data_IF_765074334600
#
_entry.id   IF_765074334600
#
_cell.length_a   1.000
_cell.length_b   1.000
_cell.length_c   1.000
_cell.angle_alpha   90.00
_cell.angle_beta   90.00
_cell.angle_gamma   90.00
#
_symmetry.space_group_name_H-M   'P 1'
#
loop_
_entity.id
_entity.type
_entity.pdbx_description
1 polymer ?
#
# COMPACT_ATOMS: atom_id res chain seq x y z
N UNK A 1 41.92 -1.88 -26.47
CA UNK A 1 40.57 -1.30 -26.45
C UNK A 1 40.67 0.18 -25.30
N UNK A 2 40.51 1.23 -26.02
CA UNK A 2 41.19 2.36 -25.34
C UNK A 2 40.57 2.32 -24.06
N UNK A 3 41.71 2.70 -22.93
CA UNK A 3 40.67 3.30 -21.64
C UNK A 3 40.14 4.56 -21.75
N UNK A 4 40.48 4.85 -22.86
CA UNK A 4 39.21 6.16 -22.66
C UNK A 4 38.05 5.92 -23.20
N UNK A 5 37.76 5.17 -23.92
CA UNK A 5 36.31 4.95 -24.36
C UNK A 5 35.61 4.28 -23.26
N UNK A 6 36.40 3.83 -22.32
CA UNK A 6 35.47 3.31 -20.82
C UNK A 6 35.43 4.89 -19.77
N UNK A 7 36.12 5.46 -20.05
CA UNK A 7 35.79 6.59 -19.36
C UNK A 7 34.30 7.36 -19.98
N UNK A 8 34.10 7.68 -21.07
CA UNK A 8 32.71 8.43 -21.69
C UNK A 8 31.55 7.90 -21.01
N UNK A 9 31.01 6.96 -20.89
CA UNK A 9 29.93 6.35 -20.45
C UNK A 9 29.94 7.23 -19.03
N UNK A 10 30.68 7.40 -17.92
CA UNK A 10 30.53 7.10 -16.32
C UNK A 10 30.46 9.08 -16.68
N UNK A 11 31.30 9.80 -17.99
CA UNK A 11 31.30 11.38 -17.92
C UNK A 11 29.52 11.47 -18.16
N UNK A 12 29.09 11.16 -18.89
CA UNK A 12 27.50 11.10 -18.88
C UNK A 12 26.61 11.39 -18.05
N UNK A 13 27.17 10.10 -17.41
CA UNK A 13 26.21 9.26 -16.15
C UNK A 13 26.79 10.49 -14.54
N UNK A 14 27.13 11.39 -14.64
CA UNK A 14 28.12 11.91 -13.72
C UNK A 14 27.02 13.09 -12.65
N UNK A 15 26.56 14.12 -13.69
CA UNK A 15 25.58 14.46 -13.49
C UNK A 15 23.92 13.79 -12.49
N UNK A 16 23.82 12.92 -13.30
CA UNK A 16 22.53 11.86 -12.48
C UNK A 16 23.57 11.35 -11.26
N UNK A 17 24.50 10.83 -11.42
CA UNK A 17 24.95 10.32 -9.81
C UNK A 17 25.52 10.92 -8.77
N UNK A 18 25.49 12.43 -9.29
CA UNK A 18 25.76 13.60 -8.59
C UNK A 18 24.12 13.68 -7.57
N UNK A 19 23.18 14.08 -8.07
CA UNK A 19 22.00 14.19 -7.80
C UNK A 19 21.56 13.00 -6.92
N UNK A 20 21.89 11.76 -7.45
CA UNK A 20 21.53 10.57 -7.02
C UNK A 20 22.16 10.69 -5.47
N UNK A 21 23.69 10.89 -5.62
CA UNK A 21 24.56 11.35 -4.22
C UNK A 21 23.62 11.67 -3.17
N UNK A 22 23.87 13.32 -3.84
CA UNK A 22 23.21 14.14 -2.81
C UNK A 22 21.72 14.35 -1.97
N UNK A 23 20.95 13.99 -3.37
CA UNK A 23 19.91 14.30 -2.46
C UNK A 23 18.96 13.07 -2.44
N UNK A 24 19.97 11.84 -2.54
CA UNK A 24 19.11 10.46 -2.55
C UNK A 24 20.20 9.76 -0.81
N UNK A 25 21.24 9.71 -1.61
CA UNK A 25 22.10 9.01 -0.54
C UNK A 25 21.99 9.53 0.52
N UNK A 26 23.23 10.56 0.17
CA UNK A 26 23.38 11.68 1.36
C UNK A 26 22.38 11.91 2.29
N UNK A 27 20.61 11.81 2.61
CA UNK A 27 20.01 12.40 3.29
C UNK A 27 19.59 10.68 3.89
N UNK A 28 19.44 9.70 3.39
CA UNK A 28 19.50 8.46 3.92
C UNK A 28 20.68 7.94 4.80
N UNK A 29 21.58 7.87 4.72
CA UNK A 29 23.10 8.19 5.28
C UNK A 29 23.14 8.67 6.72
N UNK A 30 22.60 10.31 6.48
CA UNK A 30 22.00 10.98 7.25
C UNK A 30 21.22 11.02 8.45
N UNK A 31 20.36 10.10 7.65
CA UNK A 31 18.85 9.74 8.74
C UNK A 31 19.44 8.24 9.69
N UNK A 32 20.21 7.28 8.67
CA UNK A 32 20.63 6.55 9.60
C UNK A 32 21.41 6.99 10.77
N UNK A 33 22.45 8.17 10.81
CA UNK A 33 23.52 8.21 11.27
C UNK A 33 22.41 9.21 12.85
N UNK A 34 21.40 9.91 12.72
CA UNK A 34 20.49 10.73 13.28
C UNK A 34 20.24 10.01 14.26
N UNK A 35 19.44 8.08 13.68
CA UNK A 35 18.85 7.46 14.47
C UNK A 35 19.93 6.70 15.55
N UNK A 36 20.81 6.48 15.76
CA UNK A 36 21.87 6.92 16.82
C UNK A 36 21.73 8.18 17.41
N UNK A 37 21.05 9.01 17.19
CA UNK A 37 21.57 10.13 17.91
C UNK A 37 20.25 10.71 18.96
N UNK A 38 20.44 11.48 19.77
CA UNK A 38 19.80 12.26 21.13
C UNK A 38 18.39 12.41 20.37
N UNK A 39 17.70 13.07 21.23
CA UNK A 39 16.81 14.03 20.39
C UNK A 39 16.86 15.70 19.49
N UNK A 40 17.74 15.88 19.95
CA UNK A 40 18.37 17.10 19.14
C UNK A 40 19.35 16.84 18.57
N UNK A 41 19.71 15.67 18.12
CA UNK A 41 20.82 15.29 17.06
C UNK A 41 22.16 15.65 17.51
N UNK A 42 22.73 16.03 18.94
CA UNK A 42 23.62 16.77 19.24
C UNK A 42 24.60 15.51 20.10
N UNK A 43 24.19 14.49 20.94
CA UNK A 43 25.15 13.46 21.22
C UNK A 43 24.58 11.66 21.06
N UNK A 44 25.12 11.13 20.10
CA UNK A 44 25.27 9.28 20.49
C UNK A 44 24.72 9.10 21.73
N UNK A 45 23.60 8.50 21.51
CA UNK A 45 23.11 7.44 22.44
C UNK A 45 23.21 6.00 21.80
N UNK A 46 23.42 5.65 21.21
CA UNK A 46 23.20 3.95 20.42
C UNK A 46 21.98 3.72 20.27
N UNK A 47 21.42 2.68 20.06
CA UNK A 47 20.46 1.59 20.24
C UNK A 47 19.25 2.21 21.09
N UNK A 48 19.43 3.16 21.72
CA UNK A 48 18.07 3.41 22.64
C UNK A 48 17.21 3.78 22.13
N UNK A 49 17.06 4.76 21.13
CA UNK A 49 15.87 5.01 20.04
C UNK A 49 15.21 3.75 19.48
N UNK A 50 15.96 2.77 19.10
CA UNK A 50 15.11 1.81 18.62
C UNK A 50 14.84 1.10 19.85
N UNK A 51 15.54 0.70 20.97
CA UNK A 51 14.81 0.22 21.87
C UNK A 51 13.45 0.86 22.66
N UNK A 52 13.46 2.26 22.48
CA UNK A 52 12.51 3.34 22.40
C UNK A 52 11.10 2.16 21.68
N UNK A 53 11.52 2.56 20.54
CA UNK A 53 9.98 2.30 19.27
C UNK A 53 9.61 0.92 19.42
N UNK A 54 10.67 0.00 20.12
CA UNK A 54 10.18 -1.67 20.10
C UNK A 54 9.77 -1.68 21.54
N UNK A 55 9.81 -1.04 22.25
CA UNK A 55 9.06 -0.82 23.65
C UNK A 55 7.75 -0.11 24.06
N UNK A 56 7.75 0.78 23.15
CA UNK A 56 6.51 1.71 23.06
C UNK A 56 5.18 1.21 22.52
N UNK A 57 4.45 1.06 22.72
CA UNK A 57 2.82 0.50 22.82
C UNK A 57 2.25 1.38 21.31
N UNK A 58 2.13 2.62 21.79
CA UNK A 58 1.87 3.00 20.56
C UNK A 58 2.71 2.62 18.93
N UNK A 59 4.30 2.19 18.98
CA UNK A 59 4.79 2.27 17.67
C UNK A 59 4.27 0.62 17.68
N UNK A 60 4.43 -0.11 18.69
CA UNK A 60 3.68 -1.93 18.62
C UNK A 60 2.26 -2.11 17.96
N UNK A 61 1.17 -0.93 18.51
CA UNK A 61 0.15 -0.95 17.36
C UNK A 61 0.42 -0.42 16.22
N UNK A 62 1.39 0.85 15.95
CA UNK A 62 1.70 1.49 14.48
C UNK A 62 2.25 0.03 13.37
N UNK A 63 3.18 -0.60 13.69
CA UNK A 63 3.89 -1.96 13.29
C UNK A 63 2.86 -2.93 13.33
N UNK A 64 2.07 -3.22 13.97
CA UNK A 64 0.61 -3.93 13.52
C UNK A 64 -0.40 -3.39 12.33
N UNK A 65 -0.73 -2.53 12.73
CA UNK A 65 -1.07 -1.54 11.85
C UNK A 65 -0.68 -1.87 10.11
N UNK A 66 0.77 -1.45 10.02
CA UNK A 66 1.09 -1.59 8.89
C UNK A 66 1.50 -3.03 8.41
N UNK A 67 1.57 -4.20 9.16
CA UNK A 67 1.16 -5.45 8.97
C UNK A 67 -0.12 -5.30 8.46
N UNK A 68 -1.15 -5.33 9.26
CA UNK A 68 -2.67 -5.26 8.25
C UNK A 68 -3.03 -4.54 6.93
N UNK A 69 -2.20 -3.56 6.91
CA UNK A 69 -2.02 -2.90 5.42
C UNK A 69 -1.69 -3.82 4.87
N UNK A 70 -0.23 -4.37 4.78
CA UNK A 70 0.27 -5.62 4.00
C UNK A 70 -0.32 -6.38 3.68
N UNK A 71 -0.98 -7.12 4.61
CA UNK A 71 -1.89 -8.33 4.28
C UNK A 71 -3.08 -8.24 3.84
N UNK A 72 -4.02 -7.65 4.15
CA UNK A 72 -5.04 -7.09 4.27
C UNK A 72 -5.93 -6.11 2.39
N UNK A 73 -4.85 -5.09 2.69
CA UNK A 73 -4.85 -4.25 1.48
C UNK A 73 -4.21 -4.86 0.60
N UNK A 74 -2.97 -5.12 0.49
CA UNK A 74 -2.45 -6.04 -0.89
C UNK A 74 -3.52 -7.16 -1.65
N UNK A 75 -4.27 -7.74 -0.32
CA UNK A 75 -4.57 -9.10 -0.97
C UNK A 75 -5.92 -8.59 -1.62
N UNK A 76 -6.65 -7.68 -0.88
CA UNK A 76 -8.03 -7.06 -1.56
C UNK A 76 -7.60 -6.64 -2.62
N UNK A 77 -6.72 -5.69 -2.68
CA UNK A 77 -6.74 -4.62 -4.11
C UNK A 77 -6.18 -5.55 -5.05
N UNK A 78 -5.11 -6.81 -5.03
CA UNK A 78 -5.09 -7.79 -6.20
C UNK A 78 -5.95 -8.44 -6.26
N UNK A 79 -6.58 -9.05 -5.78
CA UNK A 79 -8.15 -9.65 -5.75
C UNK A 79 -8.71 -9.19 -6.23
N UNK A 80 -9.33 -8.38 -5.80
CA UNK A 80 -10.30 -7.27 -6.58
C UNK A 80 -9.81 -7.01 -7.76
N UNK A 81 -9.07 -6.71 -8.37
CA UNK A 81 -7.95 -6.67 -9.75
C UNK A 81 -7.76 -7.41 -10.66
N UNK A 82 -7.94 -8.83 -9.92
CA UNK A 82 -7.96 -9.65 -11.06
C UNK A 82 -9.02 -10.13 -11.05
N UNK A 83 -10.46 -10.04 -10.34
CA UNK A 83 -11.68 -10.75 -10.25
C UNK A 83 -12.27 -9.23 -11.26
N UNK A 84 -11.69 -7.86 -11.57
CA UNK A 84 -12.64 -7.19 -12.27
C UNK A 84 -11.67 -7.16 -13.81
N UNK A 85 -10.34 -7.54 -13.87
CA UNK A 85 -9.38 -8.02 -14.69
C UNK A 85 -10.41 -8.80 -15.56
N UNK A 86 -10.43 -9.93 -15.52
CA UNK A 86 -11.33 -11.04 -15.97
C UNK A 86 -12.73 -10.81 -16.11
N UNK A 87 -13.45 -9.95 -15.58
CA UNK A 87 -14.93 -9.43 -15.57
C UNK A 87 -14.83 -8.58 -16.77
N UNK A 88 -14.18 -7.66 -16.82
CA UNK A 88 -14.47 -6.62 -17.76
C UNK A 88 -13.63 -7.18 -19.19
N UNK A 89 -13.04 -8.27 -19.50
CA UNK A 89 -12.54 -8.46 -20.77
C UNK A 89 -13.72 -9.79 -21.22
N UNK A 90 -14.70 -9.99 -20.58
CA UNK A 90 -15.80 -10.42 -21.26
C UNK A 90 -17.32 -9.59 -21.62
N UNK A 91 -16.61 -8.00 -20.96
CA UNK A 91 -18.00 -7.27 -21.61
C UNK A 91 -17.47 -6.88 -22.54
N UNK A 92 -19.03 -6.32 -23.99
CA UNK A 92 -18.57 -5.69 -24.85
C UNK A 92 -18.06 -4.47 -24.73
N UNK A 93 -18.30 -3.33 -23.49
CA UNK A 93 -18.09 -2.00 -23.40
C UNK A 93 -16.81 -1.78 -22.31
N UNK A 94 -15.49 -3.25 -22.25
CA UNK A 94 -14.58 -3.15 -21.84
C UNK A 94 -13.83 -1.76 -21.42
N UNK A 95 -13.74 -0.67 -22.31
CA UNK A 95 -12.85 0.19 -22.15
C UNK A 95 -13.57 1.53 -21.32
N UNK A 96 -14.79 1.40 -21.11
CA UNK A 96 -15.94 2.24 -20.07
C UNK A 96 -15.84 1.69 -19.21
N UNK A 97 -15.76 0.50 -18.83
CA UNK A 97 -15.72 -0.75 -17.38
C UNK A 97 -14.45 -0.50 -16.81
N UNK A 98 -13.30 -0.82 -17.57
CA UNK A 98 -11.96 -0.23 -16.89
C UNK A 98 -11.86 1.46 -16.73
N UNK A 99 -12.16 1.92 -17.35
CA UNK A 99 -11.64 3.38 -17.46
C UNK A 99 -12.59 4.31 -16.42
N UNK A 100 -13.84 3.38 -15.74
CA UNK A 100 -14.93 3.52 -14.42
C UNK A 100 -13.96 2.91 -13.71
N UNK A 101 -13.49 1.87 -13.25
CA UNK A 101 -12.91 1.38 -12.16
C UNK A 101 -11.67 2.56 -11.76
N UNK A 102 -10.98 2.71 -12.86
CA UNK A 102 -9.79 3.05 -12.53
C UNK A 102 -9.64 4.70 -12.35
N UNK A 103 -10.81 5.45 -12.57
CA UNK A 103 -10.62 7.00 -12.05
C UNK A 103 -10.42 7.11 -10.37
N UNK A 104 -10.55 6.21 -9.49
CA UNK A 104 -10.19 6.49 -8.40
C UNK A 104 -8.69 6.89 -8.02
N UNK A 105 -7.97 6.31 -8.94
CA UNK A 105 -6.74 6.40 -9.05
C UNK A 105 -5.94 7.84 -9.73
N UNK A 106 -7.21 8.49 -10.37
CA UNK A 106 -6.67 10.03 -10.91
C UNK A 106 -6.52 10.82 -9.74
N UNK A 107 -7.40 10.76 -8.50
CA UNK A 107 -7.41 11.61 -8.00
C UNK A 107 -6.39 11.46 -7.23
N UNK A 108 -5.92 12.23 -6.30
CA UNK A 108 -5.02 12.41 -5.31
C UNK A 108 -5.61 11.86 -3.89
N UNK A 109 -4.24 11.21 -3.09
CA UNK A 109 -4.47 10.20 -1.99
C UNK A 109 -5.09 11.45 -1.28
N UNK A 110 -4.64 12.48 -0.58
CA UNK A 110 -5.31 13.65 -0.30
C UNK A 110 -6.61 13.73 0.07
N UNK A 111 -6.75 14.31 -1.67
CA UNK A 111 -8.76 14.58 -1.79
C UNK A 111 -9.41 13.64 -2.14
N UNK A 112 -9.04 12.03 -1.89
CA UNK A 112 -9.83 10.67 -1.81
C UNK A 112 -10.07 10.56 -0.10
N UNK A 113 -8.88 10.53 0.47
CA UNK A 113 -8.92 10.73 1.87
C UNK A 113 -10.11 11.69 2.13
N UNK A 114 -9.62 12.70 2.11
CA UNK A 114 -11.04 14.16 2.71
C UNK A 114 -12.59 14.03 1.78
N UNK A 115 -12.70 13.05 0.84
CA UNK A 115 -14.13 12.67 0.08
C UNK A 115 -14.62 12.13 0.92
N UNK A 116 -13.45 10.20 1.37
CA UNK A 116 -14.08 9.25 2.36
C UNK A 116 -14.27 10.26 3.57
N UNK A 117 -13.81 11.03 3.96
CA UNK A 117 -14.29 11.78 5.19
C UNK A 117 -15.54 12.11 5.33
N UNK A 118 -16.00 12.97 4.59
CA UNK A 118 -17.35 12.96 4.30
C UNK A 118 -18.66 11.99 4.13
N UNK A 119 -17.99 11.05 3.60
CA UNK A 119 -18.58 9.46 2.98
C UNK A 119 -19.01 9.14 4.18
N UNK A 120 -18.09 9.06 5.31
CA UNK A 120 -17.91 8.41 6.43
C UNK A 120 -18.90 9.08 7.45
N UNK A 121 -18.74 10.38 7.34
CA UNK A 121 -19.43 11.45 8.52
C UNK A 121 -20.62 11.02 9.10
N UNK A 122 -20.54 10.84 10.71
CA UNK A 122 -21.31 10.24 11.58
C UNK A 122 -22.01 11.58 12.32
N UNK A 123 -23.48 11.20 12.87
CA UNK A 123 -23.98 12.31 13.55
C UNK A 123 -24.53 11.13 14.66
N UNK A 124 -24.74 11.44 16.31
CA UNK A 124 -25.66 10.52 16.84
C UNK A 124 -26.70 10.50 16.50
N UNK A 125 -27.47 9.35 17.07
CA UNK A 125 -28.80 8.71 16.86
C UNK A 125 -29.76 9.63 17.31
N UNK A 126 -30.76 9.67 16.34
CA UNK A 126 -31.92 10.54 16.15
C UNK A 126 -31.47 11.76 15.22
N UNK A 127 -30.09 12.20 14.96
CA UNK A 127 -29.93 13.18 14.07
C UNK A 127 -29.58 12.91 12.58
N UNK A 128 -30.43 13.43 11.61
CA UNK A 128 -30.46 13.59 10.01
C UNK A 128 -28.78 12.74 9.61
N UNK A 129 -28.26 11.84 9.06
CA UNK A 129 -27.11 11.72 8.86
C UNK A 129 -26.27 12.58 7.58
N UNK A 130 -25.21 12.98 7.84
CA UNK A 130 -24.91 13.34 6.61
C UNK A 130 -23.82 12.97 5.84
N UNK A 131 -22.97 11.92 6.54
CA UNK A 131 -22.28 10.80 5.62
C UNK A 131 -23.24 9.70 4.60
N UNK A 132 -22.85 9.61 3.41
CA UNK A 132 -23.41 8.62 2.28
C UNK A 132 -23.96 7.34 2.69
N UNK A 133 -22.67 6.61 3.60
CA UNK A 133 -22.85 5.64 3.91
C UNK A 133 -23.77 5.39 5.01
N UNK A 134 -23.71 6.14 6.48
CA UNK A 134 -24.20 6.35 7.28
C UNK A 134 -25.80 6.61 6.70
N UNK A 135 -26.49 7.79 6.03
CA UNK A 135 -27.42 8.18 5.31
C UNK A 135 -28.14 6.78 4.21
N UNK A 136 -27.21 6.01 3.74
CA UNK A 136 -27.93 4.64 3.07
C UNK A 136 -28.40 3.78 4.51
N UNK A 137 -27.24 3.35 5.30
CA UNK A 137 -27.23 2.36 6.24
C UNK A 137 -28.89 2.33 7.42
N UNK A 138 -29.10 4.33 7.70
CA UNK A 138 -30.42 4.37 8.25
C UNK A 138 -31.40 4.03 7.73
N UNK A 139 -31.13 4.47 6.05
CA UNK A 139 -32.67 4.17 5.46
C UNK A 139 -33.00 2.99 5.08
N UNK A 140 -32.65 2.04 5.50
CA UNK A 140 -32.74 0.51 5.30
C UNK A 140 -32.58 0.00 7.05
N UNK A 141 -32.64 0.64 8.04
CA UNK A 141 -33.04 0.61 9.82
C UNK A 141 -31.80 0.23 10.17
N UNK A 142 -30.12 0.36 9.75
CA UNK A 142 -29.29 0.18 10.42
C UNK A 142 -28.73 1.29 11.36
N UNK A 143 -28.78 1.21 12.68
CA UNK A 143 -27.82 2.53 12.97
C UNK A 143 -26.60 3.51 12.73
N UNK A 144 -26.44 4.18 12.88
CA UNK A 144 -25.27 4.90 12.35
C UNK A 144 -23.73 4.33 13.22
N UNK A 145 -22.68 4.34 12.38
CA UNK A 145 -21.69 4.18 12.99
C UNK A 145 -20.46 5.14 12.91
N UNK A 146 -19.50 5.44 13.47
CA UNK A 146 -18.60 5.94 13.41
C UNK A 146 -17.48 6.11 12.96
N UNK A 147 -17.71 5.34 11.55
CA UNK A 147 -16.46 4.03 10.86
C UNK A 147 -14.87 4.91 11.43
N UNK A 148 -14.75 5.74 11.50
CA UNK A 148 -13.45 6.64 11.76
C UNK A 148 -12.22 6.65 13.02
N UNK A 149 -13.68 6.50 14.44
CA UNK A 149 -13.29 6.68 15.72
C UNK A 149 -13.76 5.10 16.17
N UNK A 150 -14.60 4.38 16.12
CA UNK A 150 -14.86 3.27 16.64
C UNK A 150 -13.69 1.93 16.36
N UNK A 151 -13.80 1.49 17.13
CA UNK A 151 -12.39 0.41 17.66
C UNK A 151 -13.55 -1.30 17.55
N UNK A 152 -14.67 -0.98 18.07
CA UNK A 152 -16.02 -2.10 18.31
C UNK A 152 -16.28 -2.33 16.86
N UNK A 153 -16.26 -3.73 16.52
CA UNK A 153 -17.04 -4.77 15.01
C UNK A 153 -18.81 -3.60 15.51
N UNK A 154 -18.98 -2.77 14.44
CA UNK A 154 -20.41 -2.29 14.14
C UNK A 154 -21.75 -3.28 14.43
N UNK A 155 -22.29 -3.29 14.91
CA UNK A 155 -23.87 -4.04 15.40
C UNK A 155 -23.45 -5.29 16.51
N UNK A 156 -22.42 -5.32 16.62
CA UNK A 156 -21.84 -6.48 17.70
C UNK A 156 -21.48 -5.60 19.23
N UNK A 157 -21.18 -4.73 19.15
CA UNK A 157 -20.29 -3.87 20.02
C UNK A 157 -19.02 -5.42 20.68
N UNK A 158 -18.62 -5.87 19.66
CA UNK A 158 -17.22 -6.55 19.92
C UNK A 158 -16.06 -5.65 20.02
N UNK A 159 -15.50 -5.43 21.14
CA UNK A 159 -14.42 -5.23 20.88
C UNK A 159 -13.15 -5.95 19.94
N UNK A 160 -12.26 -5.90 19.17
CA UNK A 160 -11.53 -6.58 18.55
C UNK A 160 -10.14 -6.27 18.99
N UNK A 161 -9.19 -7.04 19.10
CA UNK A 161 -7.73 -6.78 19.39
C UNK A 161 -7.12 -5.92 18.19
N UNK A 162 -6.03 -4.90 18.56
CA UNK A 162 -5.66 -4.44 17.39
C UNK A 162 -4.66 -4.91 17.01
N UNK A 163 -4.19 -5.26 15.39
CA UNK A 163 -4.96 -3.53 14.37
C UNK A 163 -6.08 -3.99 14.09
N UNK A 164 -7.22 -5.36 14.38
CA UNK A 164 -8.29 -5.48 13.67
C UNK A 164 -9.65 -4.84 14.44
N UNK A 165 -9.05 -3.47 14.67
CA UNK A 165 -10.36 -2.70 14.51
C UNK A 165 -10.99 -1.83 13.52
N UNK A 166 -12.39 -1.70 13.64
CA UNK A 166 -13.15 -1.61 12.78
C UNK A 166 -13.13 -0.04 12.06
N UNK A 167 -12.11 0.83 12.60
CA UNK A 167 -11.89 1.91 12.50
C UNK A 167 -10.59 1.75 11.12
N UNK A 168 -9.94 0.99 11.12
CA UNK A 168 -8.74 0.36 10.33
C UNK A 168 -9.33 -0.37 8.91
N UNK A 169 -10.56 -1.53 9.36
CA UNK A 169 -10.70 -1.76 8.05
C UNK A 169 -11.64 -0.71 6.84
N UNK A 170 -12.33 0.38 7.53
CA UNK A 170 -12.88 1.38 7.00
C UNK A 170 -11.66 2.35 6.00
N UNK A 171 -10.24 2.51 6.50
CA UNK A 171 -8.92 2.55 6.32
C UNK A 171 -8.80 2.19 5.20
N UNK A 172 -8.77 0.81 5.21
CA UNK A 172 -8.01 -0.13 4.50
C UNK A 172 -8.72 -0.30 3.33
N UNK A 173 -10.31 0.12 3.34
CA UNK A 173 -11.02 -0.18 2.40
C UNK A 173 -11.24 0.87 1.10
N UNK A 174 -10.83 2.19 1.46
CA UNK A 174 -9.98 3.70 0.65
C UNK A 174 -9.58 2.97 0.31
N UNK A 175 -8.48 2.58 0.73
CA UNK A 175 -6.87 1.94 -0.10
C UNK A 175 -7.05 1.18 -0.97
N UNK A 176 -8.05 -0.05 -0.98
CA UNK A 176 -8.44 -0.56 -1.68
C UNK A 176 -9.34 -0.17 -3.21
N UNK A 177 -10.08 0.34 -2.68
CA UNK A 177 -10.99 1.29 -3.85
C UNK A 177 -9.76 1.96 -4.51
N UNK A 178 -8.72 2.84 -4.11
CA UNK A 178 -7.72 3.44 -4.85
C UNK A 178 -7.40 2.47 -5.60
N UNK A 179 -7.12 1.32 -4.86
CA UNK A 179 -5.43 0.79 -6.03
C UNK A 179 -6.26 -0.39 -6.63
N UNK A 180 -7.07 -1.02 -6.64
CA UNK A 180 -7.90 -2.05 -7.40
C UNK A 180 -7.99 -1.99 -8.58
N UNK A 181 -8.42 -0.66 -9.57
CA UNK A 181 -8.37 -0.03 -10.61
C UNK A 181 -6.79 -0.09 -11.50
N UNK A 182 -5.62 0.16 -10.56
CA UNK A 182 -4.08 -0.45 -11.31
C UNK A 182 -4.51 -1.69 -11.17
N UNK A 183 -4.59 -2.35 -10.30
CA UNK A 183 -4.32 -3.86 -10.18
C UNK A 183 -5.08 -4.48 -11.28
N UNK A 184 -6.00 -4.15 -11.81
CA UNK A 184 -6.98 -4.82 -12.60
C UNK A 184 -6.53 -4.05 -14.10
N UNK A 185 -6.21 -2.97 -14.57
CA UNK A 185 -5.43 -2.82 -15.58
C UNK A 185 -3.97 -2.90 -15.98
N UNK A 186 -3.44 -3.86 -15.04
CA UNK A 186 -2.08 -4.34 -15.02
C UNK A 186 -1.90 -5.79 -15.53
N UNK A 187 -3.04 -6.39 -14.75
CA UNK A 187 -3.70 -7.65 -14.75
C UNK A 187 -4.12 -8.06 -15.83
N UNK A 188 -4.93 -7.15 -16.08
CA UNK A 188 -6.20 -7.51 -17.93
C UNK A 188 -4.67 -7.20 -19.38
N UNK A 189 -3.49 -6.19 -19.07
CA UNK A 189 -2.67 -6.69 -19.89
C UNK A 189 -2.16 -7.94 -19.69
N UNK A 190 -1.59 -8.40 -18.75
CA UNK A 190 -1.10 -9.72 -18.78
C UNK A 190 -2.50 -10.70 -19.01
N UNK A 191 -3.50 -10.86 -18.94
CA UNK A 191 -4.39 -11.46 -19.26
C UNK A 191 -4.43 -11.53 -20.56
N UNK A 192 -4.31 -10.71 -21.48
CA UNK A 192 -4.50 -10.16 -23.11
C UNK A 192 -2.74 -10.62 -23.83
N UNK A 193 -2.16 -11.05 -22.91
CA UNK A 193 -1.03 -11.16 -23.77
C UNK A 193 -0.82 -12.95 -23.63
N UNK A 194 -1.53 -14.06 -23.04
CA UNK A 194 -1.38 -14.86 -22.89
C UNK A 194 -2.24 -15.25 -24.33
N UNK A 195 -1.38 -16.19 -24.75
CA UNK A 195 -1.83 -17.21 -26.41
C UNK A 195 -3.70 -17.16 -25.89
N UNK A 196 -4.29 -17.48 -27.11
CA UNK A 196 -5.47 -18.02 -27.35
C UNK A 196 -5.51 -19.54 -27.82
N UNK A 197 -4.19 -19.77 -27.93
CA UNK A 197 -4.18 -21.59 -28.53
C UNK A 197 -3.61 -22.17 -27.78
N UNK A 198 -3.53 -22.03 -26.76
CA UNK A 198 -3.14 -22.55 -24.90
C UNK A 198 -4.16 -22.90 -24.38
N UNK A 199 -5.19 -21.61 -24.58
CA UNK A 199 -6.72 -21.88 -24.18
C UNK A 199 -7.72 -22.54 -24.46
N UNK A 200 -7.33 -22.64 -26.11
CA UNK A 200 -8.02 -23.22 -26.98
C UNK A 200 -8.07 -25.16 -26.97
N UNK A 201 -6.18 -24.98 -26.74
CA UNK A 201 -5.87 -26.61 -26.93
C UNK A 201 -6.41 -27.08 -25.44
N UNK A 202 -6.66 -26.61 -23.92
CA UNK A 202 -6.95 -27.40 -23.39
C UNK A 202 -8.31 -27.25 -23.20
N UNK A 203 -9.23 -26.58 -23.58
CA UNK A 203 -10.67 -26.85 -23.81
C UNK A 203 -10.91 -28.39 -24.58
N UNK A 204 -9.70 -28.58 -26.22
CA UNK A 204 -9.67 -29.49 -26.57
C UNK A 204 -10.37 -30.85 -25.55
N UNK A 205 -8.60 -30.72 -24.85
CA UNK A 205 -8.20 -31.71 -24.35
C UNK A 205 -9.41 -32.00 -22.76
N UNK A 206 -10.26 -31.13 -23.00
CA UNK A 206 -11.78 -31.72 -21.83
C UNK A 206 -11.54 -30.54 -20.58
N UNK A 207 -10.46 -29.75 -20.88
CA UNK A 207 -10.06 -29.07 -19.30
C UNK A 207 -11.26 -28.37 -19.29
N UNK A 208 -11.97 -28.06 -17.80
CA UNK A 208 -12.94 -26.81 -17.80
C UNK A 208 -12.50 -25.25 -17.53
N UNK A 209 -13.25 -24.54 -17.37
CA UNK A 209 -12.84 -22.91 -17.02
C UNK A 209 -11.58 -22.81 -16.28
N UNK A 210 -12.88 -23.44 -15.02
CA UNK A 210 -11.70 -22.99 -13.32
C UNK A 210 -10.33 -23.77 -14.04
N UNK A 211 -10.11 -24.91 -14.12
CA UNK A 211 -8.93 -25.61 -14.44
C UNK A 211 -8.30 -24.64 -15.29
N UNK A 212 -8.27 -24.33 -16.50
CA UNK A 212 -7.59 -23.28 -17.24
C UNK A 212 -7.36 -21.86 -16.46
N UNK A 213 -8.19 -21.60 -15.57
CA UNK A 213 -7.86 -20.46 -14.61
C UNK A 213 -6.84 -20.93 -13.75
N UNK A 214 -7.12 -21.93 -12.75
CA UNK A 214 -5.63 -22.10 -11.64
C UNK A 214 -4.97 -23.27 -12.48
N UNK A 215 -4.55 -23.44 -13.74
CA UNK A 215 -3.80 -24.64 -14.00
C UNK A 215 -3.24 -23.53 -14.40
N UNK A 216 -3.18 -22.95 -15.48
CA UNK A 216 -2.86 -22.29 -16.73
C UNK A 216 -2.97 -20.97 -16.56
N UNK A 217 -4.06 -20.39 -16.95
CA UNK A 217 -3.85 -18.46 -16.74
C UNK A 217 -3.34 -18.12 -15.73
N UNK A 218 -3.62 -18.83 -14.36
CA UNK A 218 -2.90 -18.08 -13.19
C UNK A 218 -1.10 -18.22 -13.35
N UNK A 219 -0.74 -19.40 -13.37
CA UNK A 219 0.68 -19.50 -13.62
C UNK A 219 1.31 -18.78 -14.64
N UNK A 220 0.79 -18.94 -15.57
CA UNK A 220 1.34 -17.99 -16.74
C UNK A 220 1.35 -16.22 -16.40
N UNK A 221 0.49 -15.97 -15.50
CA UNK A 221 0.31 -14.45 -15.03
C UNK A 221 0.96 -13.95 -13.54
N UNK A 222 1.59 -15.62 -13.40
CA UNK A 222 2.52 -15.13 -12.15
C UNK A 222 3.57 -14.13 -11.99
N UNK A 223 4.15 -13.77 -12.85
CA UNK A 223 5.07 -12.62 -13.32
C UNK A 223 4.46 -11.35 -13.33
N UNK A 224 3.24 -11.24 -13.98
CA UNK A 224 2.44 -10.01 -14.02
C UNK A 224 1.94 -10.00 -12.32
N UNK A 225 1.61 -10.96 -12.04
CA UNK A 225 0.85 -10.88 -10.39
C UNK A 225 1.68 -10.47 -9.65
N UNK A 226 3.12 -10.84 -9.58
CA UNK A 226 4.66 -10.46 -8.46
C UNK A 226 4.76 -8.83 -8.64
N UNK A 227 4.86 -8.37 -10.02
CA UNK A 227 4.62 -7.20 -10.30
C UNK A 227 3.81 -5.99 -9.45
N UNK A 228 2.51 -6.27 -9.75
CA UNK A 228 1.22 -5.64 -9.23
C UNK A 228 1.55 -5.96 -7.63
N UNK A 229 1.50 -6.43 -7.17
CA UNK A 229 1.83 -7.49 -5.70
C UNK A 229 3.11 -6.64 -5.07
N UNK A 230 4.61 -6.44 -5.65
CA UNK A 230 5.57 -5.61 -5.17
C UNK A 230 5.10 -3.89 -5.13
N UNK A 231 4.20 -3.48 -6.29
CA UNK A 231 3.71 -2.64 -6.35
C UNK A 231 3.09 -2.13 -5.06
N UNK A 232 2.14 -2.83 -4.74
CA UNK A 232 1.15 -2.71 -3.69
C UNK A 232 1.97 -2.87 -2.29
N UNK A 233 2.62 -3.59 -2.61
CA UNK A 233 3.25 -3.63 -1.11
C UNK A 233 3.99 -2.73 -0.50
N UNK A 234 4.83 -1.98 -1.25
CA UNK A 234 5.55 -0.84 -1.37
C UNK A 234 4.85 0.12 -1.11
N UNK A 235 3.62 0.26 -1.65
CA UNK A 235 2.20 1.59 -1.31
C UNK A 235 1.64 1.11 0.27
N UNK A 236 1.61 -0.18 0.44
CA UNK A 236 1.13 -0.75 2.18
C UNK A 236 1.70 0.29 3.16
N UNK A 237 3.40 -0.28 3.11
CA UNK A 237 4.58 0.19 4.02
C UNK A 237 4.63 1.59 3.54
N UNK A 238 4.85 2.75 2.57
CA UNK A 238 4.59 3.90 2.47
C UNK A 238 3.46 4.61 2.57
N UNK A 239 1.99 4.12 3.56
CA UNK A 239 0.84 4.94 3.86
C UNK A 239 1.12 5.88 4.92
N UNK A 240 0.82 7.18 4.63
CA UNK A 240 0.78 7.91 5.26
C UNK A 240 -0.30 8.95 4.88
N UNK A 241 -0.50 9.72 3.87
CA UNK A 241 -1.54 10.78 3.39
C UNK A 241 -2.78 10.21 4.20
N UNK A 242 -3.62 9.07 3.34
CA UNK A 242 -4.81 8.56 3.58
C UNK A 242 -4.57 8.68 5.39
N UNK A 243 -3.78 7.81 5.83
CA UNK A 243 -4.16 7.70 6.89
C UNK A 243 -4.19 9.31 8.08
N UNK A 244 -3.66 10.04 7.63
CA UNK A 244 -3.01 11.72 8.39
C UNK A 244 -4.50 12.30 7.91
N UNK A 245 -4.87 12.51 6.64
CA UNK A 245 -5.81 13.23 6.32
C UNK A 245 -7.29 12.78 7.16
N UNK A 246 -7.40 11.02 7.02
CA UNK A 246 -8.58 10.58 7.69
C UNK A 246 -8.64 10.89 9.15
N UNK A 247 -7.74 10.56 9.93
CA UNK A 247 -7.71 10.07 11.06
C UNK A 247 -6.78 10.94 11.95
N UNK A 248 -5.28 11.78 11.61
CA UNK A 248 -4.60 12.16 11.82
C UNK A 248 -3.90 10.96 12.83
N UNK A 249 -4.26 9.30 12.05
CA UNK A 249 -3.47 8.43 13.20
C UNK A 249 -3.97 8.24 14.32
N UNK A 250 -4.65 8.67 15.00
CA UNK A 250 -5.55 8.41 16.30
C UNK A 250 -6.76 7.77 16.34
N UNK A 251 -7.21 7.15 17.55
CA UNK A 251 -7.90 5.83 17.78
C UNK A 251 -7.44 4.46 17.65
N UNK A 252 -6.22 4.94 17.89
CA UNK A 252 -4.79 3.35 17.01
C UNK A 252 -5.05 3.10 15.80
N UNK A 253 -4.98 4.26 15.05
CA UNK A 253 -4.81 3.70 13.30
C UNK A 253 -3.43 4.07 13.07
N UNK A 254 -2.67 5.00 13.89
CA UNK A 254 -1.53 5.44 13.12
C UNK A 254 -0.69 3.95 12.74
N UNK A 255 0.27 4.16 11.78
CA UNK A 255 1.41 3.77 11.22
C UNK A 255 2.24 4.05 11.30
N UNK A 256 3.55 3.38 11.05
CA UNK A 256 4.93 3.69 11.37
C UNK A 256 4.97 5.30 10.61
N UNK A 257 4.94 4.85 9.29
CA UNK A 257 4.73 6.76 8.69
C UNK A 257 4.73 7.78 9.49
N UNK A 258 3.35 7.62 9.78
CA UNK A 258 2.30 8.95 10.61
C UNK A 258 3.26 8.97 12.24
N UNK A 259 3.90 7.74 12.95
CA UNK A 259 4.33 8.22 14.37
C UNK A 259 5.77 9.07 14.06
N UNK A 260 6.43 8.18 13.10
CA UNK A 260 7.57 9.17 12.21
C UNK A 260 7.62 10.62 12.02
N UNK A 261 6.43 10.59 11.35
CA UNK A 261 6.01 12.25 11.82
C UNK A 261 5.89 12.90 12.84
N UNK A 262 4.84 12.08 13.71
CA UNK A 262 4.35 13.39 15.05
C UNK A 262 5.70 12.92 15.77
N UNK A 263 6.53 12.20 15.61
CA UNK A 263 8.07 12.67 16.36
C UNK A 263 9.40 13.29 15.92
N UNK A 264 9.05 13.87 14.59
CA UNK A 264 9.80 14.93 13.50
C UNK A 264 9.24 16.22 14.07
N UNK A 265 7.79 16.25 13.74
CA UNK A 265 7.19 17.04 13.74
C UNK A 265 6.42 18.09 15.43
N UNK A 266 5.58 17.07 15.85
CA UNK A 266 5.48 17.59 16.56
C UNK A 266 5.78 17.56 18.09
N UNK A 267 6.71 15.94 18.28
CA UNK A 267 7.80 15.79 19.97
C UNK A 267 9.01 16.53 19.27
N UNK A 268 9.37 16.96 18.36
CA UNK A 268 11.05 17.33 17.76
C UNK A 268 11.85 16.39 18.29
N UNK A 269 11.91 14.74 18.41
CA UNK A 269 12.76 13.99 18.91
C UNK A 269 13.28 13.38 17.36
N UNK A 270 14.07 14.21 16.59
CA UNK A 270 14.76 13.53 15.65
C UNK A 270 15.27 12.32 15.49
N UNK A 271 15.95 12.30 16.88
CA UNK A 271 16.93 9.91 16.90
C UNK A 271 15.20 9.10 16.59
N UNK A 272 14.23 9.24 17.08
CA UNK A 272 13.48 8.43 16.92
C UNK A 272 12.25 8.63 15.66
N UNK A 273 12.55 9.71 15.02
CA UNK A 273 12.06 9.99 14.08
C UNK A 273 12.64 9.03 12.70
N UNK A 274 14.17 9.39 13.00
CA UNK A 274 14.94 8.71 11.77
C UNK A 274 14.92 7.17 12.49
N UNK A 275 14.66 6.72 13.59
CA UNK A 275 15.02 5.24 13.66
C UNK A 275 13.80 4.64 13.52
N UNK A 276 12.08 5.42 13.65
CA UNK A 276 11.44 4.74 12.94
C UNK A 276 11.09 5.13 11.18
N UNK A 277 12.27 5.67 10.53
CA UNK A 277 12.28 5.99 9.25
C UNK A 277 13.48 4.81 8.95
N UNK A 278 14.24 4.47 9.33
CA UNK A 278 15.57 3.29 8.99
C UNK A 278 14.67 1.75 9.53
N UNK A 279 13.41 1.95 10.34
CA UNK A 279 12.75 0.48 10.50
C UNK A 279 11.91 0.03 9.39
N UNK A 280 11.37 1.81 8.37
CA UNK A 280 10.60 1.54 7.19
C UNK A 280 11.50 1.05 6.07
N UNK A 281 12.76 1.81 5.89
CA UNK A 281 13.67 1.27 4.68
C UNK A 281 13.83 0.53 4.90
N UNK A 282 14.77 -0.43 6.28
CA UNK A 282 14.85 -1.56 6.01
C UNK A 282 13.72 -2.62 6.08
N UNK A 283 12.43 -2.57 6.09
CA UNK A 283 11.46 -3.34 5.61
C UNK A 283 11.04 -3.51 4.62
N UNK A 284 11.15 -2.31 2.93
CA UNK A 284 11.36 -2.09 2.20
C UNK A 284 12.12 -2.78 1.45
N UNK A 285 13.34 -2.63 1.78
CA UNK A 285 14.28 -2.98 0.33
C UNK A 285 14.41 -4.91 0.62
N UNK A 286 14.50 -5.79 1.80
CA UNK A 286 14.45 -7.16 1.13
C UNK A 286 13.40 -7.37 -0.20
N UNK A 287 11.85 -6.64 -0.01
CA UNK A 287 11.26 -6.56 -0.90
C UNK A 287 11.64 -6.52 -2.17
N UNK A 288 12.02 -5.22 -2.24
CA UNK A 288 12.50 -4.52 -3.58
C UNK A 288 13.83 -5.43 -4.05
N UNK A 289 14.84 -5.83 -3.03
CA UNK A 289 15.45 -6.96 -4.14
C UNK A 289 15.25 -8.33 -4.33
N UNK A 290 13.86 -8.88 -3.45
CA UNK A 290 14.06 -9.87 -4.03
C UNK A 290 12.57 -9.44 -5.46
N UNK A 291 12.16 -8.49 -5.51
CA UNK A 291 11.58 -8.38 -7.11
C UNK A 291 12.20 -8.56 -7.94
N UNK A 292 13.69 -7.74 -8.04
CA UNK A 292 14.69 -7.34 -8.78
C UNK A 292 15.35 -8.91 -8.66
N UNK A 293 15.55 -9.50 -7.90
CA UNK A 293 16.54 -10.96 -8.49
C UNK A 293 15.01 -11.79 -9.53
N UNK A 294 13.75 -11.45 -9.23
CA UNK A 294 12.98 -12.35 -9.78
C UNK A 294 13.11 -11.83 -11.42
N UNK A 295 13.07 -10.64 -11.82
CA UNK A 295 12.87 -10.06 -12.95
C UNK A 295 13.89 -10.47 -13.37
N UNK A 296 15.41 -10.15 -13.26
CA UNK A 296 17.02 -11.00 -13.72
C UNK A 296 16.39 -12.55 -14.12
N UNK A 297 15.88 -12.89 -13.22
CA UNK A 297 16.02 -14.36 -13.28
C UNK A 297 15.04 -14.49 -14.97
N UNK A 298 14.19 -13.94 -14.70
CA UNK A 298 13.28 -13.83 -16.24
C UNK A 298 13.81 -13.34 -17.27
N UNK A 299 14.60 -12.64 -17.23
CA UNK A 299 15.41 -12.21 -18.48
C UNK A 299 16.23 -13.17 -19.39
N UNK A 300 16.94 -13.90 -18.44
CA UNK A 300 18.23 -15.14 -18.84
C UNK A 300 17.22 -16.06 -19.27
N UNK A 301 16.05 -16.02 -18.68
CA UNK A 301 15.05 -17.44 -19.44
C UNK A 301 14.54 -17.21 -20.39
N UNK A 302 14.59 -16.23 -21.25
CA UNK A 302 14.21 -15.67 -22.39
C UNK A 302 14.76 -15.83 -23.57
#
# INVERSE_FOLDING_TARGET
>A
MNRRGRLIPWLWLLPTLFFIGMFLLYPVIDTIRISFMNRDSTAYVGVDNYQYVFANSATQTALLNNVLWLVLFTTLALGLGLVFAVLTGRVRYESVAKAAIFIPMAISFVAAAVIWRFMYAYRPDGFTQIGLINAIGTGVGLEPVAWLVEQQLPYTGQLLPSPLHSNNFALVAVGVWMWTGFAMVVLSAGLKGISTEVIEAARVDGASEWQIFWRIILPILGPTIAVVGTTLVIQALKKFDMVWVMTAGNFGTDVVATLMFKQMFNFRHFGRASALAVILLAAILPIMLITIRRFRAQEETR
#
